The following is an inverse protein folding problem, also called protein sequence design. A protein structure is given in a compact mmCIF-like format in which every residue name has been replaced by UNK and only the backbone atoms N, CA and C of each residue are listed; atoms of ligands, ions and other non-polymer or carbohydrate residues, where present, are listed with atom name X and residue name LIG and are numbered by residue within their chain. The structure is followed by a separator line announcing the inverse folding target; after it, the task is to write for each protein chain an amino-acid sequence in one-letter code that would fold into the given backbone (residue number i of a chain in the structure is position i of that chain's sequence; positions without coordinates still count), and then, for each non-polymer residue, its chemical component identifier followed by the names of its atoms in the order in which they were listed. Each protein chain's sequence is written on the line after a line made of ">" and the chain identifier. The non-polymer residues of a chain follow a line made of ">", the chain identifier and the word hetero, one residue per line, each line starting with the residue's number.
data_IF_490213454836
#
_entry.id   IF_490213454836
#
_cell.length_a   1.000
_cell.length_b   1.000
_cell.length_c   1.000
_cell.angle_alpha   90.00
_cell.angle_beta   90.00
_cell.angle_gamma   90.00
#
_symmetry.space_group_name_H-M   'P 1'
#
loop_
_entity.id
_entity.type
_entity.pdbx_description
1 polymer ?
#
# COMPACT_ATOMS: atom_id res chain seq x y z
N UNK A 1 -18.48 24.41 40.77
CA UNK A 1 -18.11 23.60 40.56
C UNK A 1 -16.71 23.22 39.82
N UNK A 2 -15.91 23.04 40.21
CA UNK A 2 -14.73 22.91 39.05
C UNK A 2 -14.73 21.12 38.75
N UNK A 3 -15.10 21.49 37.21
CA UNK A 3 -15.16 19.80 36.85
C UNK A 3 -13.68 19.48 36.36
N UNK A 4 -12.62 18.69 37.17
CA UNK A 4 -11.71 18.72 36.60
C UNK A 4 -12.05 17.22 35.68
N UNK A 5 -11.17 17.30 34.63
CA UNK A 5 -10.76 16.16 33.48
C UNK A 5 -9.50 15.20 33.99
N UNK A 6 -9.64 14.07 34.56
CA UNK A 6 -8.72 13.50 34.55
C UNK A 6 -8.18 12.74 33.19
N UNK A 7 -7.19 12.71 32.45
CA UNK A 7 -6.67 11.85 31.20
C UNK A 7 -6.54 10.34 31.74
N UNK A 8 -6.96 9.99 30.57
CA UNK A 8 -7.18 8.17 30.96
C UNK A 8 -5.74 7.95 30.67
N UNK A 9 -6.12 7.08 31.41
CA UNK A 9 -4.59 5.99 31.37
C UNK A 9 -4.54 4.78 30.76
N UNK A 10 -5.58 4.47 30.63
CA UNK A 10 -5.71 3.03 29.94
C UNK A 10 -5.72 3.13 28.16
N UNK A 11 -4.43 2.48 27.63
CA UNK A 11 -3.84 3.21 26.20
C UNK A 11 -5.19 3.17 25.18
N UNK A 12 -5.14 4.21 24.40
CA UNK A 12 -6.07 4.32 23.19
C UNK A 12 -7.44 4.90 23.50
N UNK A 13 -7.78 5.19 24.66
CA UNK A 13 -8.68 5.34 25.26
C UNK A 13 -8.86 6.66 25.07
N UNK A 14 -10.11 7.16 24.55
CA UNK A 14 -10.48 8.60 24.41
C UNK A 14 -11.86 9.41 25.78
N UNK A 15 -12.08 8.16 26.16
CA UNK A 15 -13.32 8.50 27.78
C UNK A 15 -13.02 7.25 28.49
N UNK A 16 -13.31 7.89 30.17
CA UNK A 16 -12.81 6.57 30.35
C UNK A 16 -14.23 7.22 31.50
N UNK A 17 -14.23 6.24 32.70
CA UNK A 17 -15.06 6.57 33.69
C UNK A 17 -14.17 6.75 35.32
N UNK A 18 -14.95 7.10 36.34
CA UNK A 18 -13.77 7.30 37.31
C UNK A 18 -13.38 6.44 38.20
N UNK A 19 -13.44 4.89 37.47
CA UNK A 19 -12.62 3.81 37.74
C UNK A 19 -11.34 3.32 36.25
N UNK A 20 -11.74 4.40 35.49
CA UNK A 20 -10.64 4.94 34.24
C UNK A 20 -10.63 3.40 33.95
N UNK A 21 -11.83 3.02 33.61
CA UNK A 21 -12.07 1.88 32.37
C UNK A 21 -12.75 2.20 31.37
N UNK A 22 -12.72 2.19 29.95
CA UNK A 22 -12.45 2.74 29.58
C UNK A 22 -14.10 2.56 28.54
N UNK A 23 -14.76 3.66 28.02
CA UNK A 23 -15.96 3.45 27.66
C UNK A 23 -15.77 4.14 26.33
N UNK A 24 -15.01 4.56 25.62
CA UNK A 24 -14.80 5.14 23.97
C UNK A 24 -13.32 5.04 23.90
N UNK A 25 -13.16 4.34 22.55
CA UNK A 25 -11.93 4.59 22.20
C UNK A 25 -11.37 5.65 20.59
N UNK A 26 -10.15 6.02 21.07
CA UNK A 26 -9.71 7.28 20.04
C UNK A 26 -10.20 6.07 18.41
N UNK A 27 -10.11 6.24 16.76
CA UNK A 27 -10.13 6.27 15.79
C UNK A 27 -9.63 4.76 15.95
N UNK A 28 -10.27 4.06 14.95
CA UNK A 28 -8.98 2.69 14.86
C UNK A 28 -9.26 1.35 15.48
N UNK A 29 -9.85 1.89 16.98
CA UNK A 29 -9.82 1.33 18.62
C UNK A 29 -10.86 0.51 18.57
N UNK A 30 -11.63 -0.30 18.94
CA UNK A 30 -12.87 -1.14 19.83
C UNK A 30 -12.51 -1.49 21.03
N UNK A 31 -13.41 -1.52 21.60
CA UNK A 31 -13.35 -2.31 23.13
C UNK A 31 -13.83 -3.13 23.07
N UNK A 32 -12.76 -4.25 23.93
CA UNK A 32 -12.62 -5.29 24.26
C UNK A 32 -12.24 -5.67 25.26
N UNK A 33 -12.63 -7.37 25.89
CA UNK A 33 -12.17 -7.75 27.24
C UNK A 33 -12.79 -7.07 28.33
N UNK A 34 -12.20 -7.38 29.42
CA UNK A 34 -12.91 -6.84 30.52
C UNK A 34 -11.36 -6.96 31.72
N UNK A 35 -11.72 -5.93 32.35
CA UNK A 35 -11.99 -4.55 31.89
C UNK A 35 -11.85 -4.45 30.18
N UNK A 36 -12.69 -3.40 30.37
CA UNK A 36 -12.98 -3.12 28.80
C UNK A 36 -11.27 -2.19 28.25
N UNK A 37 -10.39 -2.64 27.02
CA UNK A 37 -9.60 -1.81 27.08
C UNK A 37 -9.46 -1.41 24.98
N UNK A 38 -9.07 -0.81 24.94
CA UNK A 38 -8.93 -0.48 23.86
C UNK A 38 -8.33 -0.93 22.96
N UNK A 39 -8.53 -2.47 21.72
CA UNK A 39 -7.39 -3.22 20.78
C UNK A 39 -8.06 -3.14 19.35
N UNK A 40 -7.49 -3.01 18.55
CA UNK A 40 -7.31 -2.57 17.05
C UNK A 40 -8.29 -3.82 16.69
N UNK A 41 -8.65 -3.61 15.56
CA UNK A 41 -10.23 -4.69 15.35
C UNK A 41 -9.18 -5.92 14.72
N UNK A 42 -8.58 -5.96 14.17
CA UNK A 42 -7.57 -6.44 13.55
C UNK A 42 -6.23 -7.17 14.19
N UNK A 43 -5.70 -6.77 15.18
CA UNK A 43 -4.55 -7.11 15.55
C UNK A 43 -3.34 -5.98 14.61
N UNK A 44 -3.65 -5.49 13.56
CA UNK A 44 -2.79 -4.51 13.21
C UNK A 44 -3.04 -3.25 13.60
N UNK A 45 -2.36 -2.13 13.11
CA UNK A 45 -2.47 -0.84 13.61
C UNK A 45 -3.22 0.00 12.58
N UNK A 46 -4.10 -0.62 11.61
CA UNK A 46 -4.44 -0.12 10.60
C UNK A 46 -3.13 0.51 9.55
N UNK A 47 -4.26 1.29 8.79
CA UNK A 47 -3.10 2.04 7.28
C UNK A 47 -3.03 3.04 7.80
N UNK A 48 -1.48 3.22 7.61
CA UNK A 48 -0.75 4.33 7.87
C UNK A 48 0.41 4.11 9.26
N UNK A 49 0.29 3.18 9.78
CA UNK A 49 0.30 2.29 11.20
C UNK A 49 1.19 1.21 11.58
N UNK A 50 1.71 1.04 12.34
CA UNK A 50 2.90 -0.24 12.31
C UNK A 50 2.62 -0.40 14.32
N UNK A 51 3.79 -1.63 14.48
CA UNK A 51 3.79 -2.02 15.84
C UNK A 51 2.19 -2.83 16.44
N UNK A 52 2.05 -3.20 17.51
CA UNK A 52 1.38 -3.93 18.72
C UNK A 52 0.09 -3.20 18.61
N UNK A 53 -1.16 -4.01 18.79
CA UNK A 53 -2.83 -3.71 19.58
C UNK A 53 -2.51 -2.92 20.80
N UNK A 54 -2.28 -1.38 21.25
CA UNK A 54 -2.03 -1.17 22.09
C UNK A 54 -0.99 0.22 21.88
N UNK A 55 -0.09 -0.14 21.14
CA UNK A 55 1.24 0.39 21.20
C UNK A 55 1.54 0.72 19.40
N UNK A 56 0.64 1.06 18.97
CA UNK A 56 0.59 1.63 17.36
C UNK A 56 1.36 2.96 17.24
N UNK A 57 2.24 2.77 16.35
CA UNK A 57 3.27 4.36 16.02
C UNK A 57 2.88 4.21 14.31
N UNK A 58 3.24 5.42 13.91
CA UNK A 58 2.69 5.82 12.81
C UNK A 58 4.06 5.63 11.67
N UNK A 59 3.74 5.58 10.41
CA UNK A 59 5.09 5.51 9.00
C UNK A 59 5.38 6.49 8.89
N UNK A 60 6.33 6.76 9.03
CA UNK A 60 7.30 7.92 8.36
C UNK A 60 7.30 7.89 6.82
N UNK A 61 7.25 7.30 6.47
CA UNK A 61 7.09 7.05 4.85
C UNK A 61 6.09 7.53 3.85
N UNK A 62 6.22 8.76 3.53
CA UNK A 62 4.88 9.04 2.79
C UNK A 62 4.46 8.33 1.88
N UNK A 63 2.72 7.97 1.92
CA UNK A 63 1.77 7.50 0.76
C UNK A 63 2.30 6.02 1.72
N UNK A 64 2.80 5.62 2.72
CA UNK A 64 2.67 4.39 2.79
C UNK A 64 1.28 3.74 3.71
N UNK A 65 0.54 2.70 3.24
CA UNK A 65 -0.47 1.88 3.81
C UNK A 65 0.29 0.87 5.07
N UNK A 66 1.33 0.29 5.14
CA UNK A 66 1.57 -0.86 5.91
C UNK A 66 3.18 -0.28 5.76
N UNK A 67 3.99 0.00 6.98
CA UNK A 67 5.17 -0.51 7.28
C UNK A 67 5.53 -1.03 8.42
N UNK A 68 6.92 -2.18 8.48
CA UNK A 68 7.38 -2.62 9.64
C UNK A 68 8.33 -2.20 10.85
N UNK A 69 8.59 -1.03 10.21
CA UNK A 69 9.26 -0.11 11.36
C UNK A 69 9.04 1.69 11.51
N UNK A 70 8.21 1.84 11.09
CA UNK A 70 8.21 2.92 10.86
C UNK A 70 8.48 3.91 9.11
N UNK A 71 9.97 3.42 9.18
CA UNK A 71 10.91 3.73 7.80
C UNK A 71 10.85 2.64 6.89
N UNK A 72 9.94 1.76 6.82
CA UNK A 72 10.23 1.07 6.02
C UNK A 72 9.24 0.37 5.29
N UNK A 73 8.64 0.73 4.59
CA UNK A 73 7.43 0.18 3.65
C UNK A 73 7.18 -1.16 3.01
N UNK A 74 6.11 -1.31 3.36
CA UNK A 74 5.73 -2.94 2.60
C UNK A 74 4.15 -2.36 1.57
N UNK A 75 3.69 -1.67 1.95
CA UNK A 75 2.85 -1.52 1.10
C UNK A 75 2.45 0.32 0.83
N UNK A 76 2.41 0.53 -0.33
CA UNK A 76 1.92 2.04 -0.53
C UNK A 76 0.55 1.80 -0.77
N UNK A 77 0.08 2.89 -0.40
CA UNK A 77 -1.41 3.97 -0.36
C UNK A 77 -1.75 3.67 -2.02
N UNK A 78 -3.28 3.47 -2.08
CA UNK A 78 -3.89 4.03 -3.52
C UNK A 78 -3.33 3.24 -4.77
N UNK A 79 -3.01 4.32 -5.90
CA UNK A 79 -2.25 3.63 -6.44
C UNK A 79 -0.83 3.67 -6.78
N UNK A 80 -0.23 4.48 -5.96
CA UNK A 80 1.25 4.59 -5.75
C UNK A 80 2.02 3.17 -5.56
N UNK A 81 3.68 3.44 -5.74
CA UNK A 81 4.27 2.22 -6.48
C UNK A 81 5.61 2.38 -5.44
N UNK A 82 5.71 1.11 -4.35
CA UNK A 82 6.45 1.05 -3.95
C UNK A 82 8.04 0.84 -4.64
N UNK A 83 8.73 1.88 -4.16
CA UNK A 83 10.14 1.91 -4.69
C UNK A 83 10.97 0.63 -4.42
N UNK A 84 12.05 0.64 -4.98
CA UNK A 84 13.07 -1.11 -4.39
C UNK A 84 13.60 -0.87 -3.44
N UNK A 85 13.83 0.41 -3.00
CA UNK A 85 14.52 1.08 -1.42
C UNK A 85 13.61 0.78 -0.31
N UNK A 86 12.06 0.95 -0.54
CA UNK A 86 11.07 0.48 0.42
C UNK A 86 10.78 1.30 1.27
N UNK A 87 11.55 3.14 1.07
CA UNK A 87 11.81 3.99 1.81
C UNK A 87 10.69 5.33 1.18
N UNK A 88 10.10 4.48 -0.19
CA UNK A 88 9.22 6.01 -0.61
C UNK A 88 8.19 5.32 -1.45
N UNK A 89 6.59 5.60 -1.43
CA UNK A 89 6.07 5.49 -2.26
C UNK A 89 5.88 6.28 -3.21
N UNK A 90 6.11 6.36 -4.93
CA UNK A 90 4.99 6.62 -6.05
C UNK A 90 4.59 6.37 -6.73
N UNK A 91 4.02 7.55 -7.17
CA UNK A 91 3.08 7.31 -8.55
C UNK A 91 3.79 7.07 -10.13
N UNK A 92 4.84 7.40 -10.28
CA UNK A 92 5.23 7.43 -11.69
C UNK A 92 6.80 6.17 -10.58
N UNK A 93 7.46 5.33 -11.67
CA UNK A 93 8.34 4.77 -10.89
C UNK A 93 9.87 4.93 -11.51
N UNK A 94 11.04 5.59 -11.04
CA UNK A 94 12.07 5.94 -11.55
C UNK A 94 12.43 5.68 -12.55
N UNK A 95 13.80 6.80 -13.23
CA UNK A 95 14.26 5.71 -14.64
C UNK A 95 15.10 4.81 -14.22
N UNK A 96 15.02 3.83 -15.46
CA UNK A 96 15.59 2.24 -15.25
C UNK A 96 14.84 1.39 -14.22
N UNK A 97 13.47 1.87 -14.31
CA UNK A 97 12.14 1.36 -13.37
C UNK A 97 10.97 1.21 -13.97
N UNK A 98 10.52 0.15 -13.64
CA UNK A 98 8.47 0.30 -14.22
C UNK A 98 7.90 -0.53 -13.03
N UNK A 99 6.75 0.66 -13.61
CA UNK A 99 5.59 -0.25 -12.47
C UNK A 99 4.80 -1.69 -12.58
N UNK A 100 4.86 -2.41 -12.04
CA UNK A 100 4.04 -4.14 -11.95
C UNK A 100 3.57 -4.30 -10.10
N UNK A 101 2.11 -4.53 -10.09
CA UNK A 101 1.85 -5.05 -9.36
C UNK A 101 2.07 -3.96 -8.24
N UNK A 102 1.87 -2.75 -8.09
CA UNK A 102 2.24 -1.48 -7.12
C UNK A 102 3.55 -1.72 -6.66
N UNK A 103 4.78 -2.20 -8.02
CA UNK A 103 6.09 -1.68 -7.05
C UNK A 103 7.09 -1.49 -8.25
N UNK A 104 7.80 -0.98 -8.42
CA UNK A 104 8.98 -0.61 -8.96
C UNK A 104 9.86 -1.52 -9.38
N UNK A 105 10.01 -2.01 -10.18
CA UNK A 105 10.84 -3.30 -10.65
C UNK A 105 11.91 -2.99 -11.75
N UNK A 106 13.50 -3.05 -11.29
CA UNK A 106 14.30 -3.04 -12.00
C UNK A 106 14.28 -3.49 -13.85
N UNK A 107 14.65 -2.25 -14.31
CA UNK A 107 14.58 -2.91 -16.11
C UNK A 107 16.03 -3.45 -16.05
N UNK A 108 16.20 -4.10 -17.42
CA UNK A 108 17.40 -4.39 -17.80
C UNK A 108 18.33 -3.59 -17.64
N UNK A 109 20.70 -3.93 -16.92
CA UNK A 109 20.97 -2.97 -17.16
C UNK A 109 21.38 -1.98 -18.18
N UNK A 110 20.67 -2.32 -19.48
CA UNK A 110 20.93 -1.87 -20.36
C UNK A 110 19.97 -0.95 -21.05
N UNK A 111 18.69 -0.81 -20.39
CA UNK A 111 17.39 -0.16 -20.82
C UNK A 111 17.01 0.79 -19.81
N UNK A 112 16.97 2.00 -20.61
CA UNK A 112 16.16 3.19 -19.32
C UNK A 112 15.19 3.18 -19.21
N UNK A 113 13.86 2.62 -20.01
CA UNK A 113 12.59 2.60 -20.28
C UNK A 113 12.76 0.70 -20.01
N UNK A 114 11.54 0.21 -19.68
CA UNK A 114 11.06 -0.59 -20.06
C UNK A 114 9.12 -1.15 -19.41
N UNK A 115 8.66 -2.40 -19.74
CA UNK A 115 7.26 -2.80 -19.10
C UNK A 115 6.80 -4.02 -19.16
N UNK A 116 5.95 -4.28 -17.98
CA UNK A 116 5.76 -5.48 -18.23
C UNK A 116 5.23 -6.15 -19.01
N UNK A 117 5.33 -7.09 -19.37
CA UNK A 117 4.88 -8.39 -20.55
C UNK A 117 3.57 -8.99 -19.70
N UNK A 118 2.53 -7.92 -20.33
CA UNK A 118 1.49 -8.62 -19.86
C UNK A 118 1.06 -9.59 -20.84
N UNK A 119 0.75 -11.35 -20.11
CA UNK A 119 0.98 -12.10 -20.75
C UNK A 119 -0.48 -12.81 -21.61
N UNK A 120 -1.50 -11.91 -21.07
CA UNK A 120 -3.09 -11.32 -22.03
C UNK A 120 -2.02 -10.81 -23.58
N UNK A 121 -1.54 -9.45 -22.95
CA UNK A 121 -1.13 -8.77 -23.93
C UNK A 121 -0.30 -9.51 -25.17
N UNK A 122 0.71 -10.31 -24.48
CA UNK A 122 1.65 -10.55 -25.67
C UNK A 122 0.55 -11.88 -26.55
N UNK A 123 -0.29 -12.21 -25.97
CA UNK A 123 -1.32 -12.95 -27.19
C UNK A 123 -1.97 -12.06 -28.16
N UNK A 124 -2.56 -11.28 -27.68
CA UNK A 124 -3.10 -9.70 -28.50
C UNK A 124 -2.31 -9.16 -29.42
N UNK A 125 -0.76 -9.01 -29.04
CA UNK A 125 0.01 -8.44 -29.92
C UNK A 125 0.79 -9.30 -30.84
N UNK A 126 0.47 -10.65 -30.62
CA UNK A 126 0.80 -11.91 -31.56
C UNK A 126 0.46 -11.97 -32.48
N UNK A 127 -1.42 -12.26 -32.12
CA UNK A 127 -2.39 -11.78 -32.90
C UNK A 127 -2.10 -10.71 -34.15
N UNK A 128 -1.81 -9.64 -33.74
CA UNK A 128 -2.12 -8.09 -34.40
C UNK A 128 -0.67 -8.40 -35.44
N UNK A 129 0.21 -8.82 -34.64
CA UNK A 129 1.55 -9.09 -35.38
C UNK A 129 1.62 -10.12 -36.92
N UNK A 130 0.70 -11.21 -36.49
CA UNK A 130 0.75 -12.15 -37.65
C UNK A 130 -0.30 -11.48 -38.47
N UNK A 131 -1.52 -11.19 -38.30
CA UNK A 131 -2.85 -10.13 -38.48
C UNK A 131 -1.89 -9.16 -39.85
N UNK A 132 -1.05 -8.16 -38.97
CA UNK A 132 -0.32 -7.50 -39.92
C UNK A 132 0.44 -8.04 -41.25
N UNK A 133 1.07 -9.48 -40.63
CA UNK A 133 2.20 -10.29 -41.91
C UNK A 133 1.23 -10.64 -42.67
N UNK A 134 -0.08 -11.20 -42.58
CA UNK A 134 -0.70 -11.57 -43.49
C UNK A 134 -1.26 -10.55 -44.51
N UNK A 135 -2.03 -9.68 -44.08
CA UNK A 135 -2.34 -8.91 -44.88
C UNK A 135 -1.08 -8.03 -45.71
N UNK A 136 -0.12 -7.79 -45.09
CA UNK A 136 1.45 -7.30 -46.35
C UNK A 136 1.62 -8.63 -47.28
N UNK A 137 1.33 -9.51 -46.63
CA UNK A 137 1.72 -11.36 -47.83
C UNK A 137 0.86 -10.78 -48.75
N UNK A 138 -1.12 -10.84 -48.31
CA UNK A 138 -2.03 -10.50 -49.44
C UNK A 138 -1.82 -9.87 -50.34
N UNK A 139 -1.43 -8.30 -49.94
CA UNK A 139 -1.04 -7.35 -50.53
C UNK A 139 0.08 -7.61 -51.46
N UNK A 140 0.96 -7.91 -51.20
CA UNK A 140 2.00 -8.11 -52.02
C UNK A 140 1.70 -9.40 -52.90
N UNK A 141 1.07 -10.24 -53.11
CA UNK A 141 0.61 -11.30 -54.01
C UNK A 141 -0.35 -10.87 -55.22
N UNK A 142 -0.97 -9.50 -55.16
CA UNK A 142 -1.93 -8.83 -56.72
C UNK A 142 -1.70 -7.91 -57.01
N UNK A 143 0.33 -7.52 -57.00
CA UNK A 143 0.45 -6.39 -57.92
C UNK A 143 1.82 -7.04 -58.58
N UNK A 144 1.51 -8.20 -58.84
CA UNK A 144 2.11 -9.36 -60.32
C UNK A 144 1.22 -9.51 -60.73
#
# INVERSE_FOLDING_TARGET
>A
MATYCNKCTTANCLECNNNNECGKCIDNFELSGTPPICTSKSGACGDGYYGEAGNCQKCSVNGCKRCSDGETCDMCSEIMNLEFNKKKCSNDCPTGYFADNQKCLKCDDKCNKCQALDKENVIMNVLITTLKKMIYATNAKTIT
#
